data_IF_116288043003
#
_entry.id   IF_116288043003
#
_cell.length_a   1.000
_cell.length_b   1.000
_cell.length_c   1.000
_cell.angle_alpha   90.00
_cell.angle_beta   90.00
_cell.angle_gamma   90.00
#
_symmetry.space_group_name_H-M   'P 1'
#
loop_
_entity.id
_entity.type
_entity.pdbx_description
1 polymer ?
#
# COMPACT_ATOMS: atom_id res chain seq x y z
N UNK A 1 -7.61 9.98 -17.27
CA UNK A 1 -8.16 9.82 -15.82
C UNK A 1 -8.17 8.07 -15.51
N UNK A 2 -6.66 7.43 -15.09
CA UNK A 2 -6.93 6.57 -15.41
C UNK A 2 -7.31 5.10 -14.40
N UNK A 3 -8.32 4.38 -14.34
CA UNK A 3 -8.48 3.50 -12.72
C UNK A 3 -8.70 3.39 -11.74
N UNK A 4 -9.60 4.13 -10.98
CA UNK A 4 -9.58 3.81 -9.37
C UNK A 4 -10.39 2.65 -9.35
N UNK A 5 -9.38 1.38 -9.53
CA UNK A 5 -9.72 0.38 -8.26
C UNK A 5 -11.11 -0.30 -8.25
N UNK A 6 -11.80 -0.51 -9.35
CA UNK A 6 -13.59 -1.31 -9.11
C UNK A 6 -13.40 -1.58 -10.32
N UNK A 7 -13.47 -2.74 -10.72
CA UNK A 7 -13.56 -3.48 -12.02
C UNK A 7 -12.84 -3.54 -13.40
N UNK A 8 -11.91 -5.13 -13.31
CA UNK A 8 -11.40 -5.74 -14.62
C UNK A 8 -10.57 -5.25 -15.55
N UNK A 9 -9.66 -3.51 -15.20
CA UNK A 9 -8.35 -3.17 -15.79
C UNK A 9 -7.35 -4.33 -15.53
N UNK A 10 -6.82 -4.65 -16.14
CA UNK A 10 -5.49 -5.60 -16.29
C UNK A 10 -4.48 -4.77 -15.71
N UNK A 11 -4.04 -4.68 -14.96
CA UNK A 11 -3.32 -4.29 -13.69
C UNK A 11 -2.27 -5.39 -13.79
N UNK A 12 -0.97 -5.27 -15.03
CA UNK A 12 0.43 -6.04 -14.94
C UNK A 12 0.93 -6.88 -13.49
N UNK A 13 0.28 -6.23 -12.49
CA UNK A 13 0.79 -6.09 -11.33
C UNK A 13 0.19 -6.46 -10.21
N UNK A 14 0.56 -7.92 -9.79
CA UNK A 14 -0.29 -8.60 -9.24
C UNK A 14 -0.11 -8.11 -7.56
N UNK A 15 -1.16 -7.55 -6.78
CA UNK A 15 -1.37 -6.99 -5.36
C UNK A 15 -1.68 -7.90 -4.89
N UNK A 16 -0.79 -8.01 -3.51
CA UNK A 16 -1.58 -8.83 -1.99
C UNK A 16 -2.61 -8.16 -1.69
N UNK A 17 -3.73 -8.62 -1.55
CA UNK A 17 -4.92 -7.83 -0.75
C UNK A 17 -5.37 -9.07 0.17
N UNK A 18 -4.24 -9.88 0.57
CA UNK A 18 -5.01 -11.26 1.64
C UNK A 18 -3.80 -10.36 2.52
N UNK A 19 -4.00 -9.71 3.81
CA UNK A 19 -3.29 -9.27 5.05
C UNK A 19 -2.90 -9.89 6.24
N UNK A 20 -3.39 -11.70 5.65
CA UNK A 20 -3.05 -12.55 6.82
C UNK A 20 -1.83 -13.32 5.98
N UNK A 21 -1.95 -13.23 4.45
CA UNK A 21 -0.56 -13.67 3.40
C UNK A 21 0.56 -12.50 3.38
N UNK A 22 0.25 -11.30 4.15
CA UNK A 22 1.24 -10.58 4.01
C UNK A 22 2.79 -10.75 4.70
N UNK A 23 3.77 -10.65 3.73
CA UNK A 23 5.25 -10.74 3.83
C UNK A 23 5.90 -9.90 3.26
N UNK A 24 7.40 -9.81 3.82
CA UNK A 24 8.38 -8.68 3.59
C UNK A 24 8.89 -9.09 2.19
N UNK A 25 8.57 -8.45 1.28
CA UNK A 25 8.35 -8.46 0.14
C UNK A 25 7.32 -7.92 -1.33
N UNK A 26 6.04 -8.51 -0.42
CA UNK A 26 4.94 -8.35 -1.14
C UNK A 26 4.78 -6.73 -1.90
N UNK A 27 4.02 -6.73 -3.25
CA UNK A 27 3.76 -5.34 -3.54
C UNK A 27 2.03 -5.46 -3.02
N UNK A 28 1.78 -4.02 -2.58
CA UNK A 28 0.37 -3.69 -2.04
C UNK A 28 0.37 -3.01 -2.83
N UNK A 29 -1.78 -2.65 -2.58
CA UNK A 29 -1.92 -1.00 -2.74
C UNK A 29 -2.09 -0.50 -1.29
N UNK A 30 -1.84 0.63 -1.44
CA UNK A 30 -1.82 1.28 0.02
C UNK A 30 -3.31 2.38 -0.81
N UNK A 31 -3.54 2.93 0.19
CA UNK A 31 -4.59 4.31 0.82
C UNK A 31 -3.94 5.14 1.54
N UNK A 32 -3.69 6.51 1.06
CA UNK A 32 -3.78 7.38 2.04
C UNK A 32 -4.76 8.57 2.45
N UNK A 33 -5.48 8.54 3.32
CA UNK A 33 -6.06 9.33 4.12
C UNK A 33 -5.89 10.92 3.39
N UNK A 34 -6.86 11.93 3.70
CA UNK A 34 -6.83 13.55 4.06
C UNK A 34 -6.80 13.53 2.64
N UNK A 35 -6.07 14.43 2.18
CA UNK A 35 -5.64 15.45 0.76
C UNK A 35 -5.45 14.49 -0.31
N UNK A 36 -4.91 12.87 -0.26
CA UNK A 36 -4.74 12.05 -1.40
C UNK A 36 -5.82 11.04 -0.70
N UNK A 37 -6.76 10.77 0.04
CA UNK A 37 -8.11 10.74 0.17
C UNK A 37 -8.53 9.89 -1.48
N UNK A 38 -8.97 8.94 -2.18
CA UNK A 38 -9.13 8.60 -3.46
C UNK A 38 -8.10 8.09 -4.19
N UNK A 39 -6.93 8.42 -4.26
CA UNK A 39 -6.05 7.74 -4.95
C UNK A 39 -5.68 6.65 -4.17
N UNK A 40 -4.80 5.14 -5.38
CA UNK A 40 -4.57 4.17 -4.57
C UNK A 40 -3.32 4.15 -5.28
N UNK A 41 -2.39 4.02 -4.60
CA UNK A 41 -0.85 4.13 -4.52
C UNK A 41 -0.02 2.63 -4.50
N UNK A 42 0.83 2.48 -4.67
CA UNK A 42 1.93 0.86 -4.82
C UNK A 42 2.95 1.12 -4.08
N UNK A 43 3.07 0.22 -3.07
CA UNK A 43 4.64 -0.02 -2.50
C UNK A 43 4.54 -1.19 -1.62
N UNK A 44 5.86 -1.40 -1.80
CA UNK A 44 6.81 -2.98 -1.15
C UNK A 44 6.23 -3.10 0.21
N UNK A 45 5.97 -4.20 0.69
CA UNK A 45 6.36 -4.41 2.23
C UNK A 45 7.58 -4.77 2.94
N UNK A 46 8.07 -3.36 3.86
CA UNK A 46 9.45 -3.92 4.22
C UNK A 46 9.55 -4.39 5.69
N UNK A 47 8.01 -4.09 6.22
CA UNK A 47 7.94 -4.58 7.81
C UNK A 47 6.37 -5.15 7.79
N UNK A 48 6.45 -6.11 8.13
CA UNK A 48 5.06 -7.27 8.90
C UNK A 48 4.70 -7.35 10.41
N UNK A 49 3.58 -6.57 10.84
CA UNK A 49 3.31 -7.12 12.15
C UNK A 49 2.06 -7.30 12.58
N UNK A 50 1.09 -8.08 13.82
CA UNK A 50 -0.09 -8.03 13.85
C UNK A 50 -0.77 -7.08 13.53
N UNK A 51 -0.64 -5.97 13.80
CA UNK A 51 -1.93 -4.61 13.82
C UNK A 51 -1.00 -3.43 12.71
N UNK A 52 0.04 -3.88 12.18
CA UNK A 52 0.55 -2.56 10.78
C UNK A 52 1.57 -3.04 10.07
N UNK A 53 1.82 -2.80 9.05
CA UNK A 53 2.51 -2.88 8.21
C UNK A 53 3.38 -1.92 8.23
N UNK A 54 4.93 -1.48 7.60
CA UNK A 54 5.55 -0.54 6.77
C UNK A 54 5.86 -0.88 5.47
N UNK A 55 5.67 -0.17 4.60
CA UNK A 55 5.47 0.15 3.32
C UNK A 55 6.64 0.98 2.70
N UNK A 56 7.71 0.51 1.63
CA UNK A 56 8.61 1.57 1.10
C UNK A 56 7.70 2.62 0.08
N UNK A 57 7.67 3.68 0.43
CA UNK A 57 6.77 4.83 -0.69
C UNK A 57 6.91 5.20 -1.43
N UNK A 58 8.26 5.02 -1.70
CA UNK A 58 9.31 5.04 -2.94
C UNK A 58 10.37 3.90 -3.62
N UNK A 59 10.34 3.47 -4.22
CA UNK A 59 11.11 2.34 -5.08
C UNK A 59 12.60 2.78 -5.23
N UNK A 60 13.01 3.93 -4.89
CA UNK A 60 14.47 4.30 -5.49
C UNK A 60 14.93 5.07 -4.24
N UNK A 61 13.79 5.43 -3.31
CA UNK A 61 14.08 6.16 -1.51
C UNK A 61 14.21 5.04 -0.81
N UNK A 62 14.95 4.47 -0.38
CA UNK A 62 14.54 3.17 1.01
C UNK A 62 14.30 3.93 2.41
N UNK A 63 14.71 4.76 2.31
CA UNK A 63 14.30 6.02 3.92
C UNK A 63 13.06 6.44 3.43
N UNK A 64 11.87 6.53 2.69
CA UNK A 64 10.64 7.22 2.37
C UNK A 64 9.93 5.64 3.09
N UNK A 65 9.57 5.63 3.84
CA UNK A 65 8.69 4.44 4.79
C UNK A 65 7.50 5.04 5.45
N UNK A 66 6.44 4.50 5.35
CA UNK A 66 5.20 4.75 5.51
C UNK A 66 4.37 3.77 6.51
N UNK A 67 4.32 4.15 8.05
CA UNK A 67 3.21 3.32 8.92
C UNK A 67 1.51 3.00 7.69
N UNK A 68 1.37 2.06 7.88
CA UNK A 68 -0.37 1.84 7.58
C UNK A 68 -0.60 0.94 8.19
N UNK A 69 -2.12 0.43 7.96
CA UNK A 69 -2.87 -0.81 8.87
C UNK A 69 -2.66 -2.00 7.94
N UNK A 70 -2.99 -2.93 9.02
CA UNK A 70 -2.96 -4.29 8.25
C UNK A 70 -4.07 -4.30 7.79
N UNK A 71 -4.85 -4.28 6.73
CA UNK A 71 -5.65 -4.45 6.05
C UNK A 71 -5.59 -4.96 4.53
N UNK A 72 -6.53 -5.10 4.30
CA UNK A 72 -6.64 -5.55 2.34
C UNK A 72 -6.23 -4.60 1.02
N UNK A 73 -6.14 -3.27 1.86
CA UNK A 73 -5.58 -2.41 0.81
C UNK A 73 -5.30 -1.16 2.58
N UNK A 74 -3.91 -1.40 2.73
CA UNK A 74 -3.31 -0.62 4.08
C UNK A 74 -3.70 0.84 3.91
N UNK A 75 -4.20 1.46 4.95
CA UNK A 75 -3.83 3.07 5.13
C UNK A 75 -3.41 3.60 6.18
N UNK A 76 -2.29 4.58 4.78
CA UNK A 76 -1.14 5.32 5.98
C UNK A 76 -2.10 6.70 5.95
N UNK A 77 -1.63 7.31 7.36
CA UNK A 77 -2.13 8.77 7.64
C UNK A 77 -1.38 9.44 7.01
N UNK A 78 -2.03 10.51 5.77
CA UNK A 78 -1.24 11.68 5.20
C UNK A 78 -0.05 12.23 6.18
N UNK A 79 0.22 12.28 7.89
CA UNK A 79 0.72 12.89 8.13
C UNK A 79 2.27 12.53 8.00
N UNK A 80 1.66 10.79 7.63
CA UNK A 80 3.31 10.13 7.65
C UNK A 80 3.90 10.49 6.13
N UNK A 81 3.54 10.55 5.29
CA UNK A 81 3.59 10.75 3.98
C UNK A 81 4.07 12.41 3.31
#
# INVERSE_FOLDING_TARGET
MLGMGEDGENCPFEFNFDEKTFKIGDTVSYRVNGSLEGFPFVGTLIEVHDDYVVIAGDPNDPETKYRGTRESRPLVEFSEV
#
